data_IF_327720291675
#
_entry.id   IF_327720291675
#
_cell.length_a   1.000
_cell.length_b   1.000
_cell.length_c   1.000
_cell.angle_alpha   90.00
_cell.angle_beta   90.00
_cell.angle_gamma   90.00
#
_symmetry.space_group_name_H-M   'P 1'
#
loop_
_entity.id
_entity.type
_entity.pdbx_description
1 polymer ?
#
# COMPACT_ATOMS: atom_id res chain seq x y z
N UNK A 1 16.11 19.55 2.54
CA UNK A 1 15.05 18.69 1.95
C UNK A 1 13.86 18.70 2.17
N UNK A 2 13.02 19.20 1.86
CA UNK A 2 11.30 19.90 1.95
C UNK A 2 10.96 19.12 2.07
N UNK A 3 9.56 18.68 3.12
CA UNK A 3 8.41 18.31 2.91
C UNK A 3 7.62 18.42 2.09
N UNK A 4 6.58 17.45 1.10
CA UNK A 4 6.19 17.83 -0.02
C UNK A 4 4.58 18.84 0.99
N UNK A 5 3.94 19.36 0.20
CA UNK A 5 3.02 20.17 0.55
C UNK A 5 1.74 19.29 0.40
N UNK A 6 0.47 19.57 0.69
CA UNK A 6 -0.82 18.69 1.03
C UNK A 6 -1.53 18.34 -0.68
N UNK A 7 -1.27 19.70 -1.34
CA UNK A 7 -1.20 20.27 -2.72
C UNK A 7 -0.90 19.58 -3.87
N UNK A 8 0.48 19.06 -3.46
CA UNK A 8 1.53 18.27 -4.69
C UNK A 8 0.56 16.56 -4.35
N UNK A 9 0.60 16.28 -3.06
CA UNK A 9 -0.49 15.05 -2.70
C UNK A 9 -1.72 14.77 -3.59
N UNK A 10 -2.55 15.84 -3.68
CA UNK A 10 -3.31 15.67 -3.98
C UNK A 10 -3.37 15.54 -5.65
N UNK A 11 -2.38 16.31 -6.38
CA UNK A 11 -2.01 16.15 -7.55
C UNK A 11 -1.43 14.40 -8.32
N UNK A 12 -1.01 14.42 -7.39
CA UNK A 12 -0.07 12.83 -7.33
C UNK A 12 -1.36 11.63 -7.46
N UNK A 13 -2.14 11.94 -6.80
CA UNK A 13 -3.52 10.77 -6.19
C UNK A 13 -4.47 11.27 -7.24
N UNK A 14 -4.62 12.30 -7.98
CA UNK A 14 -5.50 12.08 -9.15
C UNK A 14 -5.15 11.07 -10.53
N UNK A 15 -4.43 10.40 -10.47
CA UNK A 15 -3.84 9.74 -11.55
C UNK A 15 -4.41 8.20 -10.96
N UNK A 16 -5.97 7.86 -10.67
CA UNK A 16 -6.27 6.63 -10.56
C UNK A 16 -5.58 5.74 -11.18
N UNK A 17 -4.88 5.57 -12.79
CA UNK A 17 -4.69 4.26 -13.65
C UNK A 17 -3.03 3.53 -12.71
N UNK A 18 -2.54 4.71 -12.30
CA UNK A 18 -1.05 4.11 -11.14
C UNK A 18 -1.83 3.49 -10.66
N UNK A 19 -2.36 3.80 -9.22
CA UNK A 19 -2.84 2.83 -8.82
C UNK A 19 -3.65 1.64 -8.66
N UNK A 20 -4.18 1.43 -9.78
CA UNK A 20 -5.08 0.18 -10.10
C UNK A 20 -3.36 -0.52 -10.55
N UNK A 21 -2.86 -0.12 -11.53
CA UNK A 21 -1.37 -0.98 -11.85
C UNK A 21 -1.06 -1.52 -10.50
N UNK A 22 -0.59 -0.35 -9.56
CA UNK A 22 0.13 -1.02 -8.70
C UNK A 22 -0.42 -2.15 -7.73
N UNK A 23 -2.05 -2.09 -7.41
CA UNK A 23 -2.80 -3.25 -7.01
C UNK A 23 -2.83 -4.45 -7.58
N UNK A 24 -2.91 -4.41 -9.45
CA UNK A 24 -2.97 -5.41 -9.83
C UNK A 24 -1.75 -6.09 -9.77
N UNK A 25 -0.37 -5.32 -9.91
CA UNK A 25 1.17 -6.07 -9.95
C UNK A 25 1.21 -6.49 -8.24
N UNK A 26 0.89 -5.76 -7.15
CA UNK A 26 1.07 -6.38 -5.63
C UNK A 26 -0.09 -7.67 -5.63
N UNK A 27 -1.42 -8.05 -6.68
CA UNK A 27 -2.06 -9.14 -6.38
C UNK A 27 -1.08 -10.08 -6.84
N UNK A 28 -0.76 -10.13 -7.91
CA UNK A 28 0.15 -11.10 -9.36
C UNK A 28 1.47 -11.67 -8.08
N UNK A 29 2.13 -10.36 -7.65
CA UNK A 29 3.29 -10.83 -6.84
C UNK A 29 2.87 -11.56 -5.31
N UNK A 30 1.66 -11.38 -4.82
CA UNK A 30 1.26 -12.15 -3.17
C UNK A 30 1.03 -13.45 -3.80
N UNK A 31 0.01 -13.74 -4.84
CA UNK A 31 -0.49 -15.10 -5.38
C UNK A 31 1.16 -15.92 -5.84
N UNK A 32 1.98 -15.22 -6.46
CA UNK A 32 3.29 -15.99 -6.89
C UNK A 32 4.31 -16.48 -5.61
N UNK A 33 3.94 -15.75 -4.55
CA UNK A 33 4.62 -15.92 -3.40
C UNK A 33 4.59 -16.84 -2.27
N UNK A 34 2.88 -17.37 -2.13
CA UNK A 34 2.41 -17.85 -1.13
C UNK A 34 1.33 -19.30 -2.25
N UNK A 35 1.60 -20.43 -2.00
CA UNK A 35 0.37 -21.43 -2.46
C UNK A 35 -0.51 -20.99 -2.18
N UNK A 36 -1.22 -21.55 -2.56
CA UNK A 36 -3.04 -21.42 -2.43
C UNK A 36 -3.21 -22.08 -1.04
N UNK A 37 -2.50 -23.64 -0.55
CA UNK A 37 -2.74 -24.63 0.39
C UNK A 37 -1.67 -23.61 1.32
N UNK A 38 -0.94 -22.68 1.50
CA UNK A 38 -0.46 -21.81 2.37
C UNK A 38 -1.21 -20.91 2.68
N UNK A 39 -1.67 -20.41 1.87
CA UNK A 39 -2.59 -18.74 1.94
C UNK A 39 -3.21 -18.80 4.14
N UNK A 40 -3.45 -19.70 4.23
CA UNK A 40 -4.23 -19.57 5.26
C UNK A 40 -2.90 -19.75 6.59
N UNK A 41 -1.42 -19.61 6.64
CA UNK A 41 -0.77 -20.16 7.61
C UNK A 41 0.43 -18.97 7.05
N UNK A 42 0.39 -19.05 6.04
CA UNK A 42 2.13 -17.99 5.82
C UNK A 42 1.47 -16.37 5.84
N UNK A 43 2.21 -15.85 6.81
CA UNK A 43 1.97 -14.31 6.83
C UNK A 43 3.28 -13.39 5.86
N UNK A 44 3.08 -13.02 4.88
CA UNK A 44 4.12 -12.27 4.20
C UNK A 44 3.79 -10.84 4.91
N UNK A 45 5.23 -9.78 5.02
CA UNK A 45 5.42 -9.17 5.35
C UNK A 45 5.26 -7.89 4.39
N UNK A 46 4.41 -7.04 4.19
CA UNK A 46 4.40 -5.75 2.72
C UNK A 46 4.88 -5.04 3.78
N UNK A 47 5.96 -3.85 3.21
CA UNK A 47 6.25 -2.67 3.77
C UNK A 47 6.00 -1.70 2.39
N UNK A 48 5.31 -0.17 2.62
CA UNK A 48 5.26 0.81 1.72
C UNK A 48 6.50 1.58 2.02
N UNK A 49 7.28 1.32 1.14
CA UNK A 49 8.56 3.00 1.68
C UNK A 49 8.11 4.18 0.56
N UNK A 50 7.50 5.19 1.70
CA UNK A 50 7.43 6.61 0.99
C UNK A 50 5.95 6.28 0.81
N UNK A 51 5.29 6.13 2.11
CA UNK A 51 3.53 5.80 1.91
C UNK A 51 2.77 7.08 1.13
N UNK A 52 3.39 8.05 1.62
CA UNK A 52 2.70 9.44 1.42
C UNK A 52 1.08 9.83 2.17
N UNK A 53 0.75 9.87 1.55
CA UNK A 53 -1.13 9.81 2.57
C UNK A 53 -1.60 8.59 2.21
N UNK A 54 -0.95 7.32 1.77
CA UNK A 54 -1.52 6.36 1.91
C UNK A 54 -2.59 5.97 0.82
N UNK A 55 -2.50 6.39 -0.59
CA UNK A 55 -2.84 5.99 -1.96
C UNK A 55 -2.36 4.24 -2.16
N UNK A 56 -0.75 4.27 -1.84
CA UNK A 56 -0.44 3.00 -2.58
C UNK A 56 -0.33 1.58 -1.20
N UNK A 57 -0.69 2.47 -0.04
CA UNK A 57 -1.21 1.71 1.24
C UNK A 57 -2.61 0.91 1.06
N UNK A 58 -3.39 1.83 0.49
CA UNK A 58 -5.03 1.29 -0.01
C UNK A 58 -4.85 0.13 -0.59
N UNK A 59 -4.42 0.58 -1.76
CA UNK A 59 -3.94 -0.17 -3.25
C UNK A 59 -3.14 -1.54 -2.92
N UNK A 60 -2.76 -1.86 -2.21
CA UNK A 60 -1.71 -2.95 -1.24
C UNK A 60 -2.58 -3.59 -0.27
N UNK A 61 -3.80 -3.21 0.73
CA UNK A 61 -4.63 -3.60 1.13
C UNK A 61 -5.84 -3.79 0.13
N UNK A 62 -5.97 -3.60 -0.63
CA UNK A 62 -6.97 -3.88 -1.48
C UNK A 62 -6.82 -5.28 -2.04
N UNK A 63 -5.50 -5.11 -2.52
CA UNK A 63 -5.18 -6.57 -2.95
C UNK A 63 -4.71 -7.84 -1.88
N UNK A 64 -4.49 -7.25 -0.56
CA UNK A 64 -4.67 -8.42 0.15
C UNK A 64 -5.67 -9.43 -0.08
N UNK A 65 -6.60 -8.48 0.18
CA UNK A 65 -8.25 -8.75 0.55
C UNK A 65 -8.49 -9.69 -1.02
N UNK A 66 -8.25 -9.12 -2.04
CA UNK A 66 -8.74 -9.43 -3.04
C UNK A 66 -7.96 -11.23 -3.25
N UNK A 67 -6.67 -11.28 -3.12
CA UNK A 67 -6.34 -12.04 -3.03
C UNK A 67 -5.87 -13.28 -2.00
N UNK A 68 -6.82 -12.79 -0.85
CA UNK A 68 -6.92 -13.70 0.73
C UNK A 68 -5.85 -14.00 1.35
N UNK A 69 -4.76 -12.92 1.00
CA UNK A 69 -3.45 -13.81 1.29
C UNK A 69 -3.30 -12.78 2.85
N UNK A 70 -2.65 -13.82 3.93
CA UNK A 70 -2.38 -12.93 5.17
C UNK A 70 -0.90 -11.89 5.26
N UNK A 71 -1.82 -11.03 5.52
CA UNK A 71 -0.41 -9.78 5.69
C UNK A 71 0.05 -9.42 7.04
N UNK A 72 1.20 -9.07 7.13
CA UNK A 72 1.90 -7.68 7.88
C UNK A 72 2.22 -7.17 7.17
N UNK A 73 1.30 -5.25 7.58
CA UNK A 73 1.73 -4.38 6.54
C UNK A 73 2.49 -3.14 7.63
N UNK A 74 3.46 -2.27 6.85
CA UNK A 74 4.42 -1.33 6.92
C UNK A 74 4.32 -0.36 6.42
N UNK A 75 3.89 0.55 6.79
CA UNK A 75 3.65 2.12 6.06
C UNK A 75 4.98 2.59 6.43
N UNK A 76 5.96 3.24 5.96
CA UNK A 76 6.90 3.95 6.16
C UNK A 76 6.23 5.18 5.47
N UNK A 77 6.46 6.43 6.36
CA UNK A 77 6.94 7.84 5.50
C UNK A 77 7.49 8.61 6.59
N UNK A 78 8.06 9.62 5.97
CA UNK A 78 9.40 10.66 6.10
C UNK A 78 8.20 11.55 7.02
N UNK A 79 7.58 12.38 5.96
CA UNK A 79 6.69 13.22 6.37
C UNK A 79 5.87 13.13 7.11
N UNK A 80 6.33 13.79 8.39
CA UNK A 80 5.26 14.00 9.57
C UNK A 80 3.61 14.42 9.17
N UNK A 81 3.53 15.02 8.42
CA UNK A 81 2.54 15.98 8.08
C UNK A 81 1.57 14.47 7.29
N UNK A 82 2.32 13.69 6.65
CA UNK A 82 1.73 12.89 5.70
C UNK A 82 1.18 11.89 6.64
N UNK A 83 1.99 10.86 8.06
CA UNK A 83 2.21 10.67 8.45
C UNK A 83 0.97 10.57 9.80
N UNK A 84 0.09 11.89 10.09
CA UNK A 84 -0.83 11.93 10.49
C UNK A 84 -1.84 11.85 9.74
N UNK A 85 -2.29 12.24 8.13
CA UNK A 85 -3.26 11.23 7.56
C UNK A 85 -2.97 9.93 7.59
N UNK A 86 -2.06 9.53 7.32
CA UNK A 86 -2.37 7.47 7.44
C UNK A 86 -2.47 7.30 8.60
N UNK A 87 -2.61 7.79 9.82
CA UNK A 87 -2.87 7.41 11.46
C UNK A 87 -4.06 7.45 11.53
N UNK A 88 -5.12 8.33 10.88
CA UNK A 88 -6.66 8.22 10.91
C UNK A 88 -6.95 7.72 9.65
N UNK A 89 -6.07 6.89 8.78
CA UNK A 89 -7.12 6.49 7.51
C UNK A 89 -7.26 4.63 7.12
N UNK A 90 -5.92 4.40 8.23
CA UNK A 90 -5.61 2.66 8.97
C UNK A 90 -5.55 2.62 9.95
#
# INVERSE_FOLDING_TARGET
MDNLEARKYETFEKDAMKFIQYQRAVCKALLDRVPDEETSVKTTVLMVVGAGRGPLVRASLQAAEETGQKLKFYAIEKNPNAVITLHVSF
#
